data_IF_895929760138
#
_entry.id   IF_895929760138
#
_cell.length_a   1.000
_cell.length_b   1.000
_cell.length_c   1.000
_cell.angle_alpha   90.00
_cell.angle_beta   90.00
_cell.angle_gamma   90.00
#
_symmetry.space_group_name_H-M   'P 1'
#
loop_
_entity.id
_entity.type
_entity.pdbx_description
1 polymer ?
#
# COMPACT_ATOMS: atom_id res chain seq x y z
N UNK A 1 17.20 -1.99 12.80
CA UNK A 1 17.22 -1.31 11.55
C UNK A 1 15.62 -0.61 11.33
N UNK A 2 15.76 0.11 10.14
CA UNK A 2 14.72 0.73 9.83
C UNK A 2 13.37 -0.37 8.64
N UNK A 3 12.45 -0.21 9.14
CA UNK A 3 12.08 -0.89 8.23
C UNK A 3 11.72 -0.17 7.09
N UNK A 4 11.69 -1.09 5.54
CA UNK A 4 11.81 0.04 4.57
C UNK A 4 10.33 -0.23 3.82
N UNK A 5 9.50 1.07 3.32
CA UNK A 5 8.09 1.05 2.90
C UNK A 5 8.41 1.71 1.74
N UNK A 6 8.10 0.76 0.42
CA UNK A 6 7.58 1.08 -0.66
C UNK A 6 6.23 1.88 -0.68
N UNK A 7 6.37 3.17 -1.69
CA UNK A 7 4.96 3.69 -1.88
C UNK A 7 4.68 3.88 -3.54
N UNK A 8 3.36 3.49 -3.93
CA UNK A 8 3.29 3.57 -5.12
C UNK A 8 1.75 4.42 -5.43
N UNK A 9 2.72 5.55 -6.07
CA UNK A 9 1.00 6.58 -6.32
C UNK A 9 1.27 7.34 -7.00
N UNK A 10 0.80 8.03 -8.17
CA UNK A 10 1.08 8.52 -9.19
C UNK A 10 0.89 10.20 -9.09
N UNK A 11 0.72 10.52 -7.60
CA UNK A 11 0.02 12.04 -7.37
C UNK A 11 1.50 12.26 -6.29
N UNK A 12 2.22 13.43 -7.66
CA UNK A 12 3.32 13.65 -6.70
C UNK A 12 3.80 14.25 -5.67
N UNK A 13 2.55 15.42 -5.01
CA UNK A 13 2.48 16.06 -3.91
C UNK A 13 2.07 15.60 -2.74
N UNK A 14 0.97 14.33 -3.25
CA UNK A 14 0.33 13.34 -2.00
C UNK A 14 1.77 12.45 -1.35
N UNK A 15 2.55 11.76 -2.56
CA UNK A 15 3.54 11.21 -1.89
C UNK A 15 4.84 12.03 -1.14
N UNK A 16 4.97 13.18 -1.73
CA UNK A 16 5.94 13.91 -0.54
C UNK A 16 5.21 14.14 0.76
N UNK A 17 4.19 14.18 0.73
CA UNK A 17 3.41 14.54 2.22
C UNK A 17 3.88 13.29 3.12
N UNK A 18 2.97 12.57 2.77
CA UNK A 18 2.93 10.91 2.53
C UNK A 18 4.59 10.43 3.59
N UNK A 19 5.23 10.46 2.37
CA UNK A 19 7.28 10.24 2.95
C UNK A 19 7.67 11.04 3.75
N UNK A 20 7.23 12.57 4.00
CA UNK A 20 7.56 13.46 5.28
C UNK A 20 7.11 12.45 6.40
N UNK A 21 5.70 12.04 6.45
CA UNK A 21 5.26 11.79 7.85
C UNK A 21 5.94 10.72 7.89
N UNK A 22 6.28 9.64 7.05
CA UNK A 22 6.79 7.79 7.24
C UNK A 22 8.44 8.15 7.73
N UNK A 23 9.59 9.07 7.13
CA UNK A 23 10.54 9.34 7.45
C UNK A 23 11.04 10.10 8.71
N UNK A 24 9.57 11.16 9.46
CA UNK A 24 9.88 10.90 10.57
C UNK A 24 9.80 10.17 11.37
N UNK A 25 8.67 9.32 11.45
CA UNK A 25 8.68 8.20 12.01
C UNK A 25 9.56 6.91 11.67
N UNK A 26 10.87 7.59 11.59
CA UNK A 26 12.33 6.68 11.16
C UNK A 26 12.16 5.18 10.46
N UNK A 27 11.15 5.49 9.39
CA UNK A 27 11.04 4.50 8.18
C UNK A 27 11.53 5.08 7.11
N UNK A 28 12.19 4.31 6.17
CA UNK A 28 12.99 4.24 4.86
C UNK A 28 12.34 4.01 3.75
N UNK A 29 11.57 5.11 2.99
CA UNK A 29 10.49 4.93 2.16
C UNK A 29 11.49 5.34 0.90
N UNK A 30 10.71 4.30 -0.33
CA UNK A 30 10.82 4.75 -1.97
C UNK A 30 10.16 4.50 -2.38
N UNK A 31 9.88 5.17 -3.45
CA UNK A 31 8.42 5.33 -4.01
C UNK A 31 8.56 5.39 -5.70
N UNK A 32 7.25 4.89 -6.03
CA UNK A 32 7.33 4.62 -7.69
C UNK A 32 6.13 5.27 -7.98
N UNK A 33 5.62 6.19 -9.51
CA UNK A 33 4.55 6.35 -9.49
C UNK A 33 3.68 5.95 -10.99
N UNK A 34 3.96 4.75 -10.60
CA UNK A 34 3.16 4.10 -11.73
C UNK A 34 3.20 2.64 -11.31
N UNK A 35 2.84 1.37 -11.44
CA UNK A 35 2.84 0.32 -11.55
C UNK A 35 3.71 -0.33 -12.06
N UNK A 36 3.94 -0.46 -12.87
CA UNK A 36 5.23 -1.05 -13.81
C UNK A 36 6.34 -0.63 -13.04
N UNK A 37 6.64 0.32 -12.59
CA UNK A 37 8.20 1.28 -11.72
C UNK A 37 7.89 0.10 -10.26
N UNK A 38 6.92 0.34 -10.05
CA UNK A 38 6.62 -0.24 -8.61
C UNK A 38 6.61 -1.93 -7.96
N UNK A 39 6.14 -2.65 -9.14
CA UNK A 39 6.17 -3.20 -9.22
C UNK A 39 7.44 -4.69 -9.42
N UNK A 40 8.32 -3.71 -10.83
CA UNK A 40 9.68 -3.82 -10.75
C UNK A 40 10.88 -3.52 -9.57
N UNK A 41 10.73 -2.04 -8.90
CA UNK A 41 11.12 -1.85 -7.52
C UNK A 41 10.91 -3.44 -6.50
N UNK A 42 9.92 -3.78 -6.53
CA UNK A 42 9.35 -4.59 -5.10
C UNK A 42 10.35 -6.25 -5.70
N UNK A 43 10.54 -6.45 -6.92
CA UNK A 43 11.61 -7.73 -7.25
C UNK A 43 12.62 -7.89 -7.07
N UNK A 44 13.20 -5.91 -7.24
CA UNK A 44 14.64 -5.69 -7.07
C UNK A 44 15.54 -5.78 -5.92
N UNK A 45 14.33 -5.08 -4.71
CA UNK A 45 14.47 -5.11 -3.52
C UNK A 45 13.65 -5.52 -2.17
N UNK A 46 14.10 -5.82 -1.13
CA UNK A 46 13.25 -6.33 -0.15
C UNK A 46 12.39 -5.19 0.30
N UNK A 47 11.06 -5.45 0.99
CA UNK A 47 10.36 -4.16 1.31
C UNK A 47 9.68 -4.94 2.42
N UNK A 48 9.55 -4.26 3.61
CA UNK A 48 8.46 -4.36 5.04
C UNK A 48 6.86 -4.46 4.37
N UNK A 49 6.61 -3.41 3.76
CA UNK A 49 5.41 -2.79 3.75
C UNK A 49 5.07 -2.54 2.54
N UNK A 50 3.71 -2.50 2.06
CA UNK A 50 3.62 -1.59 0.57
C UNK A 50 2.66 -0.83 0.52
N UNK A 51 2.33 0.19 0.76
CA UNK A 51 1.04 1.44 0.27
C UNK A 51 1.46 1.76 -1.08
N UNK A 52 -0.21 1.48 -1.42
CA UNK A 52 -0.42 1.18 -2.79
C UNK A 52 -1.57 2.31 -2.94
N UNK A 53 -1.95 3.59 -4.04
CA UNK A 53 -2.92 3.72 -4.22
C UNK A 53 -3.43 2.92 -5.34
N UNK A 54 -4.89 3.22 -4.57
CA UNK A 54 -5.67 2.24 -5.42
C UNK A 54 -6.27 2.72 -7.03
N UNK A 55 -6.35 3.70 -7.10
CA UNK A 55 -6.92 4.76 -8.22
C UNK A 55 -5.93 5.39 -9.10
N UNK A 56 -4.67 4.32 -9.48
CA UNK A 56 -3.66 5.02 -10.56
C UNK A 56 -4.19 4.82 -11.45
N UNK A 57 -3.89 5.68 -12.85
CA UNK A 57 -4.02 5.66 -14.42
C UNK A 57 -5.61 5.50 -14.61
N UNK A 58 -6.12 4.99 -15.18
CA UNK A 58 -7.12 5.02 -15.71
C UNK A 58 -7.88 4.08 -14.72
N UNK A 59 -7.64 3.81 -13.56
CA UNK A 59 -9.02 3.64 -12.30
C UNK A 59 -8.55 2.05 -11.85
N UNK A 60 -8.46 1.21 -12.51
CA UNK A 60 -7.97 -0.37 -11.81
C UNK A 60 -6.62 -0.66 -11.76
N UNK A 61 -5.90 0.02 -12.35
CA UNK A 61 -4.25 -0.64 -11.98
C UNK A 61 -3.81 -1.05 -10.85
N UNK A 62 -4.45 0.25 -9.80
CA UNK A 62 -3.82 -0.50 -8.47
C UNK A 62 -4.83 -1.77 -8.02
N UNK A 63 -5.79 -1.74 -8.14
CA UNK A 63 -6.10 -3.62 -7.91
C UNK A 63 -5.56 -4.42 -8.77
N UNK A 64 -5.26 -4.32 -10.18
CA UNK A 64 -4.57 -5.44 -11.00
C UNK A 64 -3.26 -5.68 -10.21
N UNK A 65 -2.35 -4.36 -10.05
CA UNK A 65 -1.37 -4.41 -9.46
C UNK A 65 -1.60 -5.34 -8.21
N UNK A 66 -2.05 -4.78 -6.93
CA UNK A 66 -2.26 -6.29 -5.78
C UNK A 66 -2.69 -7.08 -6.06
N UNK A 67 -3.56 -7.63 -6.91
CA UNK A 67 -4.04 -8.91 -7.01
C UNK A 67 -2.04 -10.10 -7.60
N UNK A 68 -1.82 -9.06 -8.71
CA UNK A 68 -0.72 -9.48 -9.52
C UNK A 68 0.87 -9.54 -8.10
N UNK A 69 0.46 -9.01 -6.92
CA UNK A 69 1.56 -8.54 -6.11
C UNK A 69 1.08 -10.13 -4.98
N UNK A 70 0.02 -10.46 -5.06
CA UNK A 70 -0.64 -11.42 -4.04
C UNK A 70 -0.33 -13.05 -4.75
N UNK A 71 -0.10 -13.02 -5.99
CA UNK A 71 0.53 -14.64 -7.26
C UNK A 71 1.68 -13.98 -6.99
N UNK A 72 2.67 -13.46 -7.00
CA UNK A 72 3.97 -13.58 -6.75
C UNK A 72 4.33 -14.31 -5.82
N UNK A 73 5.43 -15.49 -6.32
CA UNK A 73 5.91 -15.64 -4.99
C UNK A 73 7.14 -15.09 -3.82
N UNK A 74 7.32 -14.41 -4.57
CA UNK A 74 8.53 -13.41 -3.86
C UNK A 74 7.77 -12.50 -3.15
N UNK A 75 6.35 -11.77 -3.01
CA UNK A 75 5.70 -10.56 -3.25
C UNK A 75 4.44 -11.07 -2.08
N UNK A 76 3.79 -12.41 -2.34
CA UNK A 76 2.45 -13.02 -1.81
C UNK A 76 2.54 -12.47 -0.85
N UNK A 77 3.11 -12.59 0.53
CA UNK A 77 3.06 -12.35 1.96
C UNK A 77 3.48 -10.60 2.46
N UNK A 78 3.46 -9.43 1.33
CA UNK A 78 4.31 -8.24 1.51
C UNK A 78 2.96 -8.02 2.42
N UNK A 79 3.01 -6.44 3.60
CA UNK A 79 1.30 -6.02 4.36
C UNK A 79 1.11 -5.60 3.01
N UNK A 80 -0.32 -5.14 2.96
CA UNK A 80 -0.37 -4.17 2.21
C UNK A 80 -1.64 -3.27 2.34
N UNK A 81 -1.31 -1.94 2.50
CA UNK A 81 -2.21 -0.86 2.77
C UNK A 81 -2.82 0.01 1.74
N UNK A 82 -4.17 -0.17 1.37
CA UNK A 82 -4.26 0.38 0.23
C UNK A 82 -4.60 2.17 1.00
N UNK A 83 -4.33 2.99 -0.03
CA UNK A 83 -4.57 4.34 0.60
C UNK A 83 -5.89 5.19 -0.67
N UNK A 84 -6.86 5.31 -0.64
CA UNK A 84 -8.09 5.57 -1.70
C UNK A 84 -8.59 7.05 -1.52
N UNK A 85 -9.02 7.36 -2.73
CA UNK A 85 -10.01 8.57 -2.78
C UNK A 85 -11.24 9.22 -1.86
N UNK A 86 -11.82 7.88 -2.12
CA UNK A 86 -13.45 7.73 -1.50
C UNK A 86 -13.84 6.36 -1.73
N UNK A 87 -14.87 6.26 -0.18
CA UNK A 87 -14.82 4.76 -0.80
C UNK A 87 -16.26 4.42 -1.77
N UNK A 88 -16.51 5.55 -2.36
CA UNK A 88 -18.07 5.28 -3.61
C UNK A 88 -16.82 4.56 -4.91
N UNK A 89 -15.86 5.22 -5.26
CA UNK A 89 -14.47 4.73 -5.63
C UNK A 89 -14.64 3.40 -5.80
N UNK A 90 -14.53 3.08 -4.74
CA UNK A 90 -14.31 1.36 -4.21
C UNK A 90 -15.58 0.80 -4.40
N UNK A 91 -16.36 0.80 -3.94
CA UNK A 91 -17.98 0.54 -4.38
C UNK A 91 -17.49 0.32 -6.32
N UNK A 92 -17.65 1.78 -7.24
CA UNK A 92 -17.69 1.40 -8.24
C UNK A 92 -17.09 0.42 -8.77
N UNK A 93 -15.78 0.26 -7.95
CA UNK A 93 -14.60 -0.56 -9.00
C UNK A 93 -15.20 -2.45 -8.46
N UNK A 94 -16.09 -2.45 -7.52
CA UNK A 94 -16.59 -3.83 -6.91
C UNK A 94 -17.59 -3.40 -6.39
N UNK A 95 -18.71 -3.63 -7.95
CA UNK A 95 -20.29 -3.40 -7.89
C UNK A 95 -21.09 -4.68 -6.88
N UNK A 96 -21.83 -4.33 -6.02
CA UNK A 96 -22.38 -5.47 -5.36
C UNK A 96 -21.47 -5.70 -4.25
N UNK A 97 -20.65 -5.50 -4.02
CA UNK A 97 -19.58 -6.14 -2.39
C UNK A 97 -19.68 -4.68 -1.40
N UNK A 98 -19.04 -5.33 -0.19
CA UNK A 98 -19.23 -4.34 0.64
C UNK A 98 -17.29 -3.88 0.25
N UNK A 99 -17.22 -2.78 0.12
CA UNK A 99 -15.67 -2.10 0.58
C UNK A 99 -14.81 -2.91 1.70
N UNK A 100 -14.14 -3.50 1.80
CA UNK A 100 -13.61 -4.50 2.74
C UNK A 100 -11.71 -4.85 1.98
N UNK A 101 -10.90 -4.74 2.73
CA UNK A 101 -9.43 -4.77 1.89
C UNK A 101 -9.75 -6.50 1.38
N UNK A 102 -10.22 -7.83 1.90
CA UNK A 102 -10.22 -8.93 1.59
C UNK A 102 -10.81 -8.99 0.11
N UNK A 103 -11.99 -8.03 -0.68
CA UNK A 103 -12.10 -7.85 -1.65
C UNK A 103 -10.82 -7.89 -2.97
N UNK A 104 -9.87 -6.89 -2.15
CA UNK A 104 -9.03 -6.31 -3.18
C UNK A 104 -7.65 -6.88 -2.93
N UNK A 105 -7.42 -7.98 -2.05
CA UNK A 105 -6.37 -9.09 -1.70
C UNK A 105 -5.58 -8.26 -0.77
N UNK A 106 -5.79 -7.11 0.16
CA UNK A 106 -5.03 -6.53 0.87
C UNK A 106 -5.16 -6.36 2.49
N UNK A 107 -4.43 -6.01 2.85
CA UNK A 107 -4.63 -6.26 4.77
C UNK A 107 -5.58 -4.97 5.27
N UNK A 108 -5.19 -4.22 4.66
CA UNK A 108 -5.65 -2.47 4.94
C UNK A 108 -6.09 -1.65 4.25
N UNK A 109 -6.72 -0.28 5.09
CA UNK A 109 -7.27 0.40 3.70
C UNK A 109 -7.15 1.64 4.49
N UNK A 110 -7.30 2.76 3.75
CA UNK A 110 -7.08 4.37 4.39
C UNK A 110 -7.88 4.94 3.30
N UNK A 111 -8.70 5.94 3.90
CA UNK A 111 -9.29 7.08 2.88
C UNK A 111 -8.31 8.39 2.63
N UNK A 112 -8.09 9.19 1.48
CA UNK A 112 -7.85 10.70 1.43
C UNK A 112 -9.21 11.11 2.15
N UNK A 113 -8.82 12.44 3.13
CA UNK A 113 -7.05 12.68 3.34
C UNK A 113 -6.97 12.07 4.75
N UNK A 114 -5.96 11.54 4.28
CA UNK A 114 -5.04 10.52 5.30
C UNK A 114 -4.54 11.89 6.57
N UNK A 115 -5.04 11.08 8.19
CA UNK A 115 -4.95 11.63 9.05
C UNK A 115 -3.48 11.03 9.42
N UNK A 116 -2.67 11.80 10.33
CA UNK A 116 -1.01 11.23 10.39
C UNK A 116 -0.90 9.93 11.36
N UNK A 117 -1.42 10.26 12.41
CA UNK A 117 -1.58 9.60 13.24
C UNK A 117 -2.55 7.84 12.95
N UNK A 118 -3.55 7.68 12.39
CA UNK A 118 -4.41 6.82 11.84
C UNK A 118 -3.02 5.97 10.82
N UNK A 119 -2.40 6.82 10.07
CA UNK A 119 -1.37 5.93 9.24
C UNK A 119 -0.56 5.32 9.71
N UNK A 120 0.33 5.62 10.89
CA UNK A 120 0.92 5.37 11.41
C UNK A 120 1.12 4.14 12.16
N UNK A 121 -0.62 4.32 13.30
CA UNK A 121 -1.22 2.92 13.86
C UNK A 121 -1.10 2.39 12.77
N UNK A 122 -1.92 2.31 11.48
CA UNK A 122 -2.25 1.35 10.79
C UNK A 122 -0.82 0.63 10.22
N UNK A 123 0.01 1.26 9.81
CA UNK A 123 1.29 1.32 9.12
C UNK A 123 2.70 0.34 10.40
N UNK A 124 2.36 0.48 11.91
CA UNK A 124 2.79 -0.19 12.79
C UNK A 124 2.56 -1.25 12.87
N UNK A 125 0.50 -1.40 13.21
CA UNK A 125 0.27 -2.74 13.49
C UNK A 125 0.55 -3.72 12.36
N UNK A 126 0.68 -3.10 10.93
CA UNK A 126 0.81 -4.07 9.71
C UNK A 126 2.46 -4.38 9.91
N UNK A 127 3.59 -4.16 10.11
CA UNK A 127 4.42 -4.35 10.14
C UNK A 127 4.32 -5.19 11.50
N UNK A 128 4.27 -4.93 12.99
CA UNK A 128 3.99 -6.23 13.88
C UNK A 128 3.86 -7.30 13.53
N UNK A 129 2.36 -7.33 12.95
CA UNK A 129 1.51 -8.64 12.57
C UNK A 129 2.75 -8.98 11.22
N UNK A 130 3.38 -8.55 10.23
CA UNK A 130 3.96 -9.49 9.60
C UNK A 130 5.33 -10.37 10.36
N UNK A 131 6.12 -9.13 11.13
CA UNK A 131 7.03 -10.32 12.09
C UNK A 131 6.90 -11.28 13.03
N UNK A 132 5.65 -10.91 13.93
CA UNK A 132 4.30 -12.17 14.72
C UNK A 132 4.50 -13.95 13.84
N UNK A 133 4.26 -13.24 12.52
CA UNK A 133 3.87 -14.30 11.73
C UNK A 133 5.21 -15.16 11.26
N UNK A 134 6.31 -14.29 10.59
CA UNK A 134 7.37 -14.62 10.57
C UNK A 134 8.18 -15.17 11.71
N UNK A 135 8.14 -15.14 12.78
CA UNK A 135 8.98 -15.48 13.87
C UNK A 135 8.27 -16.81 14.20
N UNK A 136 6.95 -17.31 13.55
CA UNK A 136 6.44 -18.79 14.01
C UNK A 136 7.20 -19.76 12.52
#
# INVERSE_FOLDING_TARGET
MKAKIMMIDDDPDFVAGIRTILEKADYEVNVAHNPKDGFQALQSKNYDLLLLDIMMGRGAEGVALARKIRKDPKLKEIPVLIITGVREQIAFLFPGQAVHPNFVDVDELVEKPVEPNLLLEKVEALLKASKMVQAQ
#
